data_IF_044483511676
#
_entry.id   IF_044483511676
#
_cell.length_a   1.000
_cell.length_b   1.000
_cell.length_c   1.000
_cell.angle_alpha   90.00
_cell.angle_beta   90.00
_cell.angle_gamma   90.00
#
_symmetry.space_group_name_H-M   'P 1'
#
loop_
_entity.id
_entity.type
_entity.pdbx_description
1 polymer ?
#
# COMPACT_ATOMS: atom_id res chain seq x y z
N UNK A 1 43.97 39.66 37.51
CA UNK A 1 44.37 38.92 36.53
C UNK A 1 43.71 37.65 36.96
N UNK A 2 43.18 36.96 36.55
CA UNK A 2 41.75 37.14 35.13
C UNK A 2 40.84 36.14 35.61
N UNK A 3 39.45 37.02 35.22
CA UNK A 3 38.47 35.62 35.51
C UNK A 3 38.39 34.61 34.44
N UNK A 4 38.49 32.89 34.77
CA UNK A 4 38.28 32.12 33.98
C UNK A 4 36.90 31.89 32.88
N UNK A 5 36.72 32.69 31.94
CA UNK A 5 35.74 32.51 31.23
C UNK A 5 35.40 30.92 31.11
N UNK A 6 34.41 30.82 31.59
CA UNK A 6 34.08 29.06 30.91
C UNK A 6 33.08 29.35 30.04
N UNK A 7 32.88 29.09 28.70
CA UNK A 7 32.65 28.97 27.50
C UNK A 7 31.25 28.13 28.11
N UNK A 8 30.73 29.05 28.64
CA UNK A 8 28.88 28.58 28.45
C UNK A 8 28.52 28.48 26.71
N UNK A 9 28.86 28.12 26.08
CA UNK A 9 28.19 28.27 24.69
C UNK A 9 28.22 27.08 23.77
N UNK A 10 28.34 25.86 24.35
CA UNK A 10 27.85 24.50 23.51
C UNK A 10 26.81 23.78 24.62
N UNK A 11 26.38 23.75 25.39
CA UNK A 11 26.00 23.02 25.91
C UNK A 11 23.97 23.31 25.39
N UNK A 12 24.05 24.57 24.98
CA UNK A 12 22.46 24.50 23.84
C UNK A 12 22.02 23.87 22.75
N UNK A 13 23.04 23.91 22.08
CA UNK A 13 23.18 22.73 20.79
C UNK A 13 22.61 21.30 21.06
N UNK A 14 22.53 20.68 21.93
CA UNK A 14 22.08 19.29 21.84
C UNK A 14 20.67 19.38 21.94
N UNK A 15 19.86 20.44 22.42
CA UNK A 15 18.53 20.20 22.56
C UNK A 15 17.72 20.16 21.50
N UNK A 16 18.20 20.35 20.34
CA UNK A 16 17.23 20.29 18.93
C UNK A 16 17.54 18.86 18.39
N UNK A 17 17.85 18.09 19.15
CA UNK A 17 17.32 16.26 18.64
C UNK A 17 15.74 15.75 19.83
N UNK A 18 15.17 17.12 20.54
CA UNK A 18 14.15 16.25 20.48
C UNK A 18 12.93 16.53 19.26
N UNK A 19 11.96 15.43 18.88
CA UNK A 19 10.98 15.42 18.41
C UNK A 19 10.38 15.67 16.83
N UNK A 20 11.48 14.91 15.90
CA UNK A 20 10.79 13.71 15.10
C UNK A 20 10.44 12.57 15.42
N UNK A 21 9.01 12.58 15.94
CA UNK A 21 8.45 11.51 16.47
C UNK A 21 7.83 10.76 15.39
N UNK A 22 8.70 9.74 15.40
CA UNK A 22 8.58 8.98 14.01
C UNK A 22 6.94 8.75 13.79
N UNK A 23 6.26 9.57 12.95
CA UNK A 23 4.87 9.69 12.56
C UNK A 23 4.41 8.36 11.80
N UNK A 24 4.51 6.87 12.50
CA UNK A 24 4.86 5.89 12.00
C UNK A 24 3.46 5.36 11.33
N UNK A 25 2.16 6.12 11.54
CA UNK A 25 0.52 5.29 11.35
C UNK A 25 0.18 6.27 10.34
N UNK A 26 0.61 7.16 9.40
CA UNK A 26 0.00 7.99 8.47
C UNK A 26 -0.77 7.52 7.76
N UNK A 27 -1.12 5.98 7.82
CA UNK A 27 -1.38 4.63 6.47
C UNK A 27 -2.63 6.28 5.75
N UNK A 28 -1.54 6.23 4.30
CA UNK A 28 -2.54 7.66 3.43
C UNK A 28 -3.96 7.76 3.32
N UNK A 29 -4.34 8.47 3.80
CA UNK A 29 -6.44 9.25 3.77
C UNK A 29 -6.62 8.04 2.29
N UNK A 30 -5.75 7.62 1.61
CA UNK A 30 -6.21 7.08 0.40
C UNK A 30 -6.32 5.36 -0.14
N UNK A 31 -5.65 4.78 1.32
CA UNK A 31 -5.17 3.48 0.48
C UNK A 31 -6.58 2.61 1.00
N UNK A 32 -6.68 1.78 0.39
CA UNK A 32 -8.06 0.46 0.46
C UNK A 32 -6.90 -0.31 0.91
N UNK A 33 -7.56 -0.86 2.01
CA UNK A 33 -7.31 -2.37 2.51
C UNK A 33 -7.97 -3.13 1.56
N UNK A 34 -7.21 -4.57 1.02
CA UNK A 34 -7.50 -5.79 0.32
C UNK A 34 -6.91 -7.06 0.65
N UNK A 35 -7.65 -7.91 0.11
CA UNK A 35 -7.35 -9.25 0.76
C UNK A 35 -7.00 -10.04 -0.93
N UNK A 36 -5.41 -10.51 -1.00
CA UNK A 36 -5.64 -11.33 -1.94
C UNK A 36 -6.32 -12.48 -2.24
N UNK A 37 -6.67 -12.54 -3.18
CA UNK A 37 -8.08 -13.53 -3.47
C UNK A 37 -7.73 -14.65 -4.77
N UNK A 38 -6.63 -14.55 -5.42
CA UNK A 38 -5.71 -15.22 -6.57
C UNK A 38 -4.52 -14.65 -6.57
N UNK A 39 -3.57 -15.07 -6.99
CA UNK A 39 -2.45 -15.24 -7.44
C UNK A 39 -2.25 -16.23 -8.72
N UNK A 40 -1.32 -15.65 -9.79
CA UNK A 40 -1.44 -16.73 -11.09
C UNK A 40 -0.10 -17.44 -10.42
N UNK A 41 -0.36 -18.80 -10.74
CA UNK A 41 0.53 -19.54 -10.48
C UNK A 41 0.63 -20.67 -11.23
N UNK A 42 0.81 -19.63 -12.42
CA UNK A 42 1.39 -20.34 -13.47
C UNK A 42 0.02 -21.25 -14.10
N UNK A 43 -1.06 -21.15 -13.65
CA UNK A 43 -2.33 -21.52 -14.18
C UNK A 43 -3.19 -20.74 -15.28
N UNK A 44 -2.81 -19.49 -15.73
CA UNK A 44 -3.45 -18.12 -16.49
C UNK A 44 -4.31 -17.68 -16.09
N UNK A 45 -4.99 -17.66 -14.78
CA UNK A 45 -5.78 -16.49 -14.16
C UNK A 45 -5.23 -15.93 -14.13
N UNK A 46 -5.84 -14.72 -13.51
CA UNK A 46 -5.70 -13.23 -12.96
C UNK A 46 -5.02 -13.00 -11.50
N UNK A 47 -3.85 -12.29 -11.12
CA UNK A 47 -4.15 -11.70 -9.51
C UNK A 47 -4.84 -11.10 -9.14
N UNK A 48 -5.58 -11.50 -8.15
CA UNK A 48 -7.14 -10.82 -7.30
C UNK A 48 -6.79 -10.44 -6.73
N UNK A 49 -7.27 -9.11 -6.43
CA UNK A 49 -7.73 -8.48 -5.21
C UNK A 49 -9.11 -7.88 -4.78
N UNK A 50 -9.53 -8.56 -3.42
CA UNK A 50 -10.69 -7.94 -3.20
C UNK A 50 -10.65 -6.88 -2.39
N UNK A 51 -11.22 -5.39 -2.61
CA UNK A 51 -11.66 -4.44 -1.24
C UNK A 51 -12.55 -4.94 -0.25
N UNK A 52 -11.89 -5.09 0.93
CA UNK A 52 -12.11 -5.35 2.47
C UNK A 52 -12.61 -4.31 3.08
N UNK A 53 -11.95 -2.82 2.69
CA UNK A 53 -11.99 -1.82 3.05
C UNK A 53 -11.22 -0.68 2.20
N UNK A 54 -12.26 0.31 2.35
CA UNK A 54 -11.82 1.94 1.58
C UNK A 54 -11.58 3.30 2.23
N UNK A 55 -10.77 3.78 1.58
CA UNK A 55 -10.75 5.11 2.63
C UNK A 55 -11.86 5.44 1.81
N UNK A 56 -12.13 6.87 3.28
CA UNK A 56 -13.20 7.97 2.63
C UNK A 56 -13.82 8.56 1.37
N UNK A 57 -12.24 8.58 0.78
CA UNK A 57 -12.36 9.79 -0.69
C UNK A 57 -12.22 8.46 -1.87
N UNK A 58 -13.03 6.93 -1.43
CA UNK A 58 -12.30 5.91 -2.31
C UNK A 58 -13.40 5.56 -3.58
N UNK A 59 -13.16 5.92 -4.43
CA UNK A 59 -14.29 5.10 -5.74
C UNK A 59 -14.93 4.09 -5.91
N UNK A 60 -14.01 2.75 -5.31
CA UNK A 60 -14.23 1.78 -5.58
C UNK A 60 -15.00 0.90 -3.81
N UNK A 61 -16.00 0.44 -4.03
CA UNK A 61 -16.89 -0.14 -2.72
C UNK A 61 -15.92 -1.52 -2.41
N UNK A 62 -16.41 -1.23 -1.30
CA UNK A 62 -15.81 -3.45 -0.45
C UNK A 62 -17.05 -4.05 -1.38
N UNK A 63 -15.97 -5.63 -1.44
CA UNK A 63 -16.86 -6.38 -2.24
C UNK A 63 -16.12 -6.31 -3.87
N UNK A 64 -14.86 -4.87 -4.15
CA UNK A 64 -14.80 -5.13 -5.28
C UNK A 64 -13.84 -5.35 -6.06
N UNK A 65 -13.41 -6.28 -6.98
CA UNK A 65 -12.67 -7.35 -7.19
C UNK A 65 -11.06 -6.67 -8.38
N UNK A 66 -10.05 -6.92 -8.50
CA UNK A 66 -9.45 -5.84 -9.15
C UNK A 66 -8.46 -6.68 -9.59
N UNK A 67 -8.12 -6.59 -10.79
CA UNK A 67 -6.34 -7.52 -11.27
C UNK A 67 -5.53 -6.26 -10.92
N UNK A 68 -4.17 -6.93 -10.55
CA UNK A 68 -3.32 -6.53 -10.50
C UNK A 68 -1.94 -6.97 -10.85
N UNK A 69 -0.90 -6.40 -11.23
CA UNK A 69 0.59 -7.16 -11.16
C UNK A 69 1.31 -7.49 -9.86
N UNK A 70 1.65 -8.55 -9.37
CA UNK A 70 2.28 -8.89 -8.05
C UNK A 70 4.03 -8.29 -7.98
N UNK A 71 4.43 -8.45 -9.35
CA UNK A 71 5.42 -8.09 -9.42
C UNK A 71 5.91 -6.34 -8.59
N UNK A 72 5.12 -5.81 -8.87
CA UNK A 72 5.38 -4.69 -8.65
C UNK A 72 5.43 -4.89 -6.65
N UNK A 73 5.39 -6.21 -6.09
CA UNK A 73 5.36 -6.06 -4.82
C UNK A 73 6.72 -6.77 -4.30
N UNK A 74 7.40 -6.15 -4.20
CA UNK A 74 8.93 -6.77 -3.51
C UNK A 74 9.01 -8.22 -2.43
N UNK A 75 7.80 -8.50 -2.47
CA UNK A 75 7.83 -9.76 -1.51
C UNK A 75 6.84 -10.77 -1.84
N UNK A 76 7.27 -11.65 -1.58
CA UNK A 76 6.58 -12.93 -1.91
C UNK A 76 4.71 -12.84 -1.70
N UNK A 77 4.06 -12.08 -2.56
CA UNK A 77 2.82 -12.14 -1.84
C UNK A 77 2.12 -13.63 -1.90
N UNK A 78 0.84 -13.98 -0.72
CA UNK A 78 0.41 -15.49 -0.45
C UNK A 78 -1.26 -14.71 -0.84
N UNK A 79 -1.76 -16.17 -1.43
CA UNK A 79 -3.42 -15.80 -1.22
C UNK A 79 -3.55 -15.52 0.36
N UNK A 80 -4.49 -14.78 0.39
CA UNK A 80 -4.89 -14.59 1.73
C UNK A 80 -4.53 -13.40 2.50
N UNK A 81 -3.42 -13.30 2.07
CA UNK A 81 -3.00 -11.84 2.32
C UNK A 81 -3.30 -10.67 2.56
N UNK A 82 -2.88 -10.00 3.54
CA UNK A 82 -3.89 -8.47 3.51
C UNK A 82 -2.91 -7.25 3.02
N UNK A 83 -3.10 -6.88 1.86
CA UNK A 83 -2.08 -5.92 1.78
C UNK A 83 -3.15 -4.31 1.63
N UNK A 84 -2.76 -2.86 1.89
CA UNK A 84 -2.65 -1.44 1.97
C UNK A 84 -2.34 -1.14 0.64
N UNK A 85 -2.93 -0.56 -0.59
CA UNK A 85 -2.35 0.07 -1.47
C UNK A 85 -4.04 1.41 -1.95
N UNK A 86 -2.90 2.08 -3.13
CA UNK A 86 -3.83 2.93 -3.83
C UNK A 86 -4.12 2.17 -4.87
N UNK A 87 -5.61 2.69 -6.02
CA UNK A 87 -5.30 2.55 -6.98
C UNK A 87 -5.30 3.96 -7.87
N UNK A 88 -4.52 3.42 -9.04
CA UNK A 88 -3.97 5.01 -9.60
C UNK A 88 -5.04 4.83 -10.61
N UNK A 89 -5.03 4.10 -11.04
CA UNK A 89 -5.58 3.93 -12.43
C UNK A 89 -6.60 2.55 -12.60
N UNK A 90 -7.81 2.44 -13.13
CA UNK A 90 -9.10 1.34 -13.12
C UNK A 90 -9.49 1.10 -14.81
N UNK A 91 -10.42 0.25 -14.87
CA UNK A 91 -10.60 0.13 -16.24
C UNK A 91 -11.76 -1.03 -16.27
N UNK A 92 -12.94 -1.55 -16.82
CA UNK A 92 -13.45 -1.91 -16.22
C UNK A 92 -12.96 -3.30 -17.20
N UNK A 93 -12.94 -4.72 -16.29
CA UNK A 93 -12.35 -5.94 -17.29
C UNK A 93 -13.06 -6.14 -18.16
N UNK A 94 -12.67 -6.52 -19.62
CA UNK A 94 -13.16 -6.75 -20.88
C UNK A 94 -14.29 -8.38 -20.36
N UNK A 95 -14.71 -8.24 -21.79
CA UNK A 95 -15.02 -9.63 -22.31
C UNK A 95 -13.67 -10.08 -22.54
N UNK A 96 -12.69 -11.02 -21.89
CA UNK A 96 -11.49 -12.13 -22.32
C UNK A 96 -12.18 -13.46 -21.88
N UNK A 97 -11.93 -14.20 -22.87
CA UNK A 97 -11.57 -15.42 -22.77
C UNK A 97 -10.79 -16.26 -22.15
N UNK A 98 -11.10 -16.07 -20.97
CA UNK A 98 -10.14 -17.26 -19.44
C UNK A 98 -10.35 -18.72 -19.69
N UNK A 99 -9.95 -19.55 -18.93
CA UNK A 99 -10.18 -20.64 -18.34
C UNK A 99 -10.92 -20.69 -17.96
N UNK A 100 -11.99 -21.64 -17.90
CA UNK A 100 -13.39 -21.99 -17.22
C UNK A 100 -13.27 -22.23 -15.52
N UNK A 101 -11.85 -22.49 -15.04
CA UNK A 101 -12.01 -22.51 -13.89
C UNK A 101 -11.16 -21.30 -13.00
N UNK A 102 -10.84 -20.20 -13.98
CA UNK A 102 -10.55 -18.79 -13.36
C UNK A 102 -11.71 -18.05 -13.28
N UNK A 103 -11.84 -17.37 -12.24
CA UNK A 103 -12.90 -15.83 -12.07
C UNK A 103 -12.00 -14.56 -12.72
N UNK A 104 -13.16 -14.00 -12.80
CA UNK A 104 -12.56 -12.82 -13.49
C UNK A 104 -12.88 -11.82 -13.01
N UNK A 105 -11.92 -10.89 -12.52
CA UNK A 105 -11.94 -9.56 -11.91
C UNK A 105 -13.20 -8.72 -12.70
N UNK A 106 -13.55 -7.58 -11.58
CA UNK A 106 -14.17 -6.48 -12.28
C UNK A 106 -13.73 -5.60 -13.02
N UNK A 107 -12.60 -5.60 -12.69
CA UNK A 107 -11.84 -4.26 -13.19
C UNK A 107 -10.51 -4.52 -12.95
N UNK A 108 -9.82 -3.91 -13.96
CA UNK A 108 -8.10 -3.92 -14.28
C UNK A 108 -7.71 -2.79 -13.70
N UNK A 109 -6.57 -2.63 -13.00
CA UNK A 109 -5.87 -1.92 -11.81
C UNK A 109 -4.34 -1.61 -11.83
N UNK A 110 -3.78 -0.91 -11.89
CA UNK A 110 -2.55 -0.20 -11.70
C UNK A 110 -2.94 0.52 -9.96
N UNK A 111 -2.15 -0.16 -9.34
CA UNK A 111 -1.92 -0.15 -7.48
C UNK A 111 -0.57 0.30 -7.43
N UNK A 112 -0.50 1.25 -6.23
CA UNK A 112 1.08 1.57 -5.61
C UNK A 112 0.26 1.13 -3.96
N UNK A 113 1.89 0.65 -3.80
CA UNK A 113 1.37 0.41 -2.10
C UNK A 113 1.46 1.23 -1.24
N UNK A 114 0.43 0.94 0.01
CA UNK A 114 0.88 2.23 0.98
C UNK A 114 1.98 1.76 2.03
N UNK A 115 3.13 3.04 2.31
CA UNK A 115 3.54 2.34 3.76
C UNK A 115 4.91 1.31 3.32
N UNK A 116 5.60 1.55 2.72
CA UNK A 116 7.08 1.59 2.68
C UNK A 116 7.89 1.42 4.37
#
# INVERSE_FOLDING_TARGET
MKPLIIHTGFLILFLLMTGAGCEKNKLDLLCYKGKIVNLNQQTGCQNIIEIVNTPDAGALPVGTTLSFNPDLFGNKLKIGDIIYFKVLIYEKFGDIIMPHHCFAPQYAAIIEFCGK
#
